data_IF_477637009701
#
_entry.id   IF_477637009701
#
_cell.length_a   1.000
_cell.length_b   1.000
_cell.length_c   1.000
_cell.angle_alpha   90.00
_cell.angle_beta   90.00
_cell.angle_gamma   90.00
#
_symmetry.space_group_name_H-M   'P 1'
#
loop_
_entity.id
_entity.type
_entity.pdbx_description
1 polymer ?
#
# COMPACT_ATOMS: atom_id res chain seq x y z
N UNK A 1 -12.31 -3.25 24.41
CA UNK A 1 -11.94 -3.06 23.32
C UNK A 1 -11.71 -4.23 22.36
N UNK A 2 -12.06 -4.94 21.25
CA UNK A 2 -11.10 -5.88 20.32
C UNK A 2 -10.03 -4.86 19.87
N UNK A 3 -8.92 -5.76 19.42
CA UNK A 3 -7.85 -5.18 18.71
C UNK A 3 -8.54 -5.39 17.47
N UNK A 4 -8.50 -4.28 16.38
CA UNK A 4 -8.94 -4.02 15.20
C UNK A 4 -8.08 -5.50 14.43
N UNK A 5 -6.89 -5.75 14.54
CA UNK A 5 -5.74 -6.53 13.99
C UNK A 5 -5.84 -7.58 14.55
N UNK A 6 -6.75 -8.51 15.42
CA UNK A 6 -6.78 -9.66 16.50
C UNK A 6 -6.89 -10.80 15.01
N UNK A 7 -7.81 -10.51 13.93
CA UNK A 7 -7.76 -11.81 13.00
C UNK A 7 -6.81 -11.50 11.81
N UNK A 8 -6.13 -10.59 11.37
CA UNK A 8 -4.99 -10.80 10.40
C UNK A 8 -4.04 -11.38 10.46
N UNK A 9 -3.29 -12.22 11.91
CA UNK A 9 -2.51 -12.65 11.66
C UNK A 9 -0.78 -12.20 12.01
N UNK A 10 0.13 -13.17 11.59
CA UNK A 10 1.60 -12.41 11.43
C UNK A 10 1.65 -11.53 10.02
N UNK A 11 2.28 -10.54 10.17
CA UNK A 11 2.44 -9.99 8.82
C UNK A 11 3.46 -10.93 7.83
N UNK A 12 3.33 -10.77 6.75
CA UNK A 12 4.01 -11.89 6.11
C UNK A 12 5.28 -11.32 5.72
N UNK A 13 6.04 -12.26 4.73
CA UNK A 13 7.53 -11.85 4.55
C UNK A 13 7.51 -11.20 2.90
N UNK A 14 6.94 -12.00 2.66
CA UNK A 14 6.73 -11.85 0.92
C UNK A 14 6.20 -10.32 0.27
N UNK A 15 6.74 -9.78 -0.54
CA UNK A 15 6.03 -8.06 -0.77
C UNK A 15 4.76 -7.85 -1.44
N UNK A 16 4.62 -9.12 -2.13
CA UNK A 16 3.23 -9.54 -2.80
C UNK A 16 1.91 -9.62 -1.82
N UNK A 17 2.24 -10.28 -0.50
CA UNK A 17 1.52 -11.02 0.23
C UNK A 17 1.68 -9.32 1.49
N UNK A 18 2.31 -8.89 1.31
CA UNK A 18 2.42 -7.61 2.41
C UNK A 18 1.43 -6.38 1.55
N UNK A 19 1.04 -6.95 0.60
CA UNK A 19 0.10 -5.63 0.02
C UNK A 19 -1.57 -6.06 0.57
N UNK A 20 -1.60 -7.21 0.00
CA UNK A 20 -3.21 -7.76 0.55
C UNK A 20 -3.24 -7.58 2.27
N UNK A 21 -2.11 -8.21 3.37
CA UNK A 21 -2.13 -7.69 5.09
C UNK A 21 -2.20 -6.43 5.01
N UNK A 22 -1.38 -5.37 4.63
CA UNK A 22 -1.76 -3.99 4.84
C UNK A 22 -3.09 -3.08 4.35
N UNK A 23 -3.66 -4.02 3.20
CA UNK A 23 -5.28 -3.42 2.75
C UNK A 23 -6.30 -3.79 3.61
N UNK A 24 -5.81 -5.02 4.29
CA UNK A 24 -6.85 -6.16 5.21
C UNK A 24 -6.77 -4.96 6.38
N UNK A 25 -5.55 -5.01 7.00
CA UNK A 25 -4.98 -3.99 7.86
C UNK A 25 -5.65 -2.62 8.19
N UNK A 26 -5.39 -1.70 7.11
CA UNK A 26 -5.90 -0.48 7.06
C UNK A 26 -7.68 -0.55 6.88
N UNK A 27 -8.30 -1.31 6.19
CA UNK A 27 -9.91 -1.08 6.48
C UNK A 27 -10.25 -1.78 7.59
N UNK A 28 -9.76 -2.28 8.43
CA UNK A 28 -9.60 -3.01 9.65
C UNK A 28 -9.55 -2.04 10.98
N UNK A 29 -8.56 -1.17 10.88
CA UNK A 29 -9.06 0.11 11.43
C UNK A 29 -9.89 1.51 10.84
N UNK A 30 -9.93 0.96 9.49
CA UNK A 30 -10.77 2.28 9.02
C UNK A 30 -12.56 2.26 9.68
N UNK A 31 -12.95 0.64 9.96
CA UNK A 31 -13.94 0.64 10.50
C UNK A 31 -14.08 0.60 12.12
N UNK A 32 -13.07 0.24 12.54
CA UNK A 32 -12.96 0.57 13.82
C UNK A 32 -12.74 2.37 14.25
N UNK A 33 -12.09 2.99 13.85
CA UNK A 33 -12.15 4.47 13.74
C UNK A 33 -13.43 5.17 13.46
N UNK A 34 -14.27 4.42 12.51
CA UNK A 34 -15.34 4.60 12.24
C UNK A 34 -16.51 4.36 13.19
N UNK A 35 -16.33 3.32 14.08
CA UNK A 35 -17.03 2.86 15.11
C UNK A 35 -16.82 4.10 16.84
N UNK A 36 -15.92 4.10 16.58
CA UNK A 36 -14.66 5.39 17.55
C UNK A 36 -15.82 6.87 17.41
N UNK A 37 -16.26 6.90 16.13
CA UNK A 37 -16.89 8.46 15.89
C UNK A 37 -15.29 8.82 15.45
N UNK A 38 -15.03 8.52 14.67
CA UNK A 38 -13.88 9.20 13.86
C UNK A 38 -13.77 9.22 12.09
N UNK A 39 -14.41 10.09 11.69
CA UNK A 39 -15.13 9.76 10.20
C UNK A 39 -13.59 10.38 9.40
N UNK A 40 -12.96 11.31 9.65
CA UNK A 40 -11.60 11.79 8.76
C UNK A 40 -11.02 10.91 9.09
N UNK A 41 -10.43 10.22 10.23
CA UNK A 41 -9.61 9.38 10.26
C UNK A 41 -9.74 7.61 9.27
N UNK A 42 -11.14 7.67 9.58
CA UNK A 42 -11.63 6.31 8.40
C UNK A 42 -11.57 6.91 7.13
N UNK A 43 -11.54 7.64 6.66
CA UNK A 43 -11.55 8.12 5.68
C UNK A 43 -10.35 8.14 4.54
N UNK A 44 -9.28 8.94 5.90
CA UNK A 44 -8.00 8.30 5.21
C UNK A 44 -7.15 6.83 5.46
N UNK A 45 -8.28 6.40 6.20
CA UNK A 45 -7.03 4.89 6.43
C UNK A 45 -8.22 4.24 5.34
N UNK A 46 -9.22 4.74 4.67
CA UNK A 46 -9.74 3.78 3.66
C UNK A 46 -8.85 3.82 2.62
N UNK A 47 -8.50 5.41 2.37
CA UNK A 47 -7.60 6.36 0.95
C UNK A 47 -6.12 5.44 0.98
N UNK A 48 -5.83 5.10 2.07
CA UNK A 48 -4.15 4.50 2.07
C UNK A 48 -4.71 3.10 1.78
N UNK A 49 -5.36 2.18 2.13
CA UNK A 49 -5.69 1.11 1.87
C UNK A 49 -5.73 0.72 0.48
N UNK A 50 -6.58 1.76 -0.42
CA UNK A 50 -6.81 1.87 -2.19
C UNK A 50 -4.85 2.07 -2.50
N UNK A 51 -4.61 2.91 -1.93
CA UNK A 51 -3.22 3.51 -2.36
C UNK A 51 -2.31 2.09 -2.23
N UNK A 52 -2.25 1.02 -0.95
CA UNK A 52 -1.31 0.12 -1.24
C UNK A 52 -1.59 -1.10 -1.86
N UNK A 53 -3.01 -1.05 -2.17
CA UNK A 53 -3.58 -1.79 -3.48
C UNK A 53 -3.07 -1.76 -4.58
N UNK A 54 -3.20 -0.17 -5.16
CA UNK A 54 -3.00 0.36 -6.00
C UNK A 54 -1.15 -0.30 -6.45
N UNK A 55 -0.23 0.02 -5.62
CA UNK A 55 1.06 0.22 -5.70
C UNK A 55 1.70 -1.14 -4.91
N UNK A 56 0.67 -2.16 -4.90
CA UNK A 56 0.61 -3.47 -4.55
C UNK A 56 0.66 -4.58 -5.93
N UNK A 57 -0.23 -3.82 -6.98
CA UNK A 57 -0.73 -3.90 -8.31
C UNK A 57 0.38 -3.87 -9.37
N UNK A 58 0.87 -2.43 -9.15
CA UNK A 58 2.09 -1.99 -10.02
C UNK A 58 3.20 -2.48 -9.81
N UNK A 59 3.34 -3.71 -8.76
CA UNK A 59 4.92 -4.27 -8.99
C UNK A 59 5.69 -3.11 -8.08
N UNK A 60 7.28 -3.58 -8.06
CA UNK A 60 8.24 -2.68 -7.96
C UNK A 60 8.37 -1.61 -9.40
N UNK A 61 8.59 -0.45 -9.06
CA UNK A 61 8.68 0.25 -10.04
C UNK A 61 10.30 0.58 -10.90
N UNK A 62 10.57 -0.76 -11.87
CA UNK A 62 11.85 -1.22 -11.46
C UNK A 62 12.19 -0.99 -13.46
N UNK A 63 11.36 -0.66 -14.20
CA UNK A 63 11.92 -0.32 -15.25
C UNK A 63 11.71 1.22 -16.08
N UNK A 64 11.22 2.30 -15.74
CA UNK A 64 10.95 3.79 -16.25
C UNK A 64 11.85 4.46 -16.16
N UNK A 65 12.85 4.08 -15.61
CA UNK A 65 14.09 5.32 -15.50
C UNK A 65 15.56 4.92 -16.16
N UNK A 66 16.05 3.53 -16.08
CA UNK A 66 17.40 3.20 -16.58
C UNK A 66 17.45 3.34 -18.14
N UNK A 67 16.60 4.10 -18.75
CA UNK A 67 16.57 4.20 -20.14
C UNK A 67 16.87 5.42 -21.07
N UNK A 68 17.74 6.01 -20.51
CA UNK A 68 17.27 7.93 -20.93
C UNK A 68 18.39 8.79 -20.69
N UNK A 69 19.40 7.91 -20.90
CA UNK A 69 20.55 8.73 -20.50
C UNK A 69 21.84 8.22 -21.15
N UNK A 70 21.85 7.62 -22.34
CA UNK A 70 23.30 6.97 -22.92
C UNK A 70 23.28 7.17 -24.22
N UNK A 71 23.92 8.31 -24.77
CA UNK A 71 24.94 8.72 -25.66
C UNK A 71 24.54 8.29 -27.33
N UNK A 72 24.24 9.21 -28.07
CA UNK A 72 24.79 9.48 -29.40
C UNK A 72 25.22 10.92 -29.71
N UNK A 73 26.36 11.39 -28.99
CA UNK A 73 27.68 12.58 -30.03
C UNK A 73 27.56 12.00 -31.35
N UNK A 74 27.09 12.81 -32.09
CA UNK A 74 27.39 12.94 -33.25
C UNK A 74 29.04 13.11 -33.89
N UNK A 75 30.54 12.77 -33.38
CA UNK A 75 31.42 12.90 -34.10
C UNK A 75 31.44 12.29 -35.39
N UNK A 76 31.60 13.07 -36.37
CA UNK A 76 31.56 12.84 -37.82
C UNK A 76 31.37 13.92 -38.55
#
# INVERSE_FOLDING_TARGET
MTDALDHLGEPPHEPGEAADYLTDALKSMAQLALAADLPNSSAMLEAAAKLVDQEGRLGPWSETRAGGDADQSPDG
#
